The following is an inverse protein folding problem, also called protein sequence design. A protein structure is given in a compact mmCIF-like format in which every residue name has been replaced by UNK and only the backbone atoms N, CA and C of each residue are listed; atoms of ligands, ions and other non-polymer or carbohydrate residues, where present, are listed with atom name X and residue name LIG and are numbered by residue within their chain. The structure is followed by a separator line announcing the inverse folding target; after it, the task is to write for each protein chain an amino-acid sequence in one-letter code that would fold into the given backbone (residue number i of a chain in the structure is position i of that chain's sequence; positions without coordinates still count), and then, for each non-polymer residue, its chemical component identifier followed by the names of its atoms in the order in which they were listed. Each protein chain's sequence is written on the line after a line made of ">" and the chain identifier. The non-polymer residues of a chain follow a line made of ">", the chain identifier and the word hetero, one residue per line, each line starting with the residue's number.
data_IF_462835181355
#
_entry.id   IF_462835181355
#
_cell.length_a   1.000
_cell.length_b   1.000
_cell.length_c   1.000
_cell.angle_alpha   90.00
_cell.angle_beta   90.00
_cell.angle_gamma   90.00
#
_symmetry.space_group_name_H-M   'P 1'
#
loop_
_entity.id
_entity.type
_entity.pdbx_description
1 polymer ?
#
# COMPACT_ATOMS: atom_id res chain seq x y z
N UNK A 1 7.86 -14.93 -5.36
CA UNK A 1 7.87 -14.04 -6.11
C UNK A 1 7.03 -13.25 -6.79
N UNK A 2 6.54 -11.89 -6.78
CA UNK A 2 5.74 -11.08 -6.90
C UNK A 2 6.24 -10.72 -8.02
N UNK A 3 5.60 -10.81 -9.07
CA UNK A 3 5.44 -10.15 -10.30
C UNK A 3 6.46 -9.76 -11.11
N UNK A 4 7.17 -10.95 -11.76
CA UNK A 4 7.53 -10.63 -12.57
C UNK A 4 7.02 -10.01 -13.56
N UNK A 5 5.72 -10.14 -13.84
CA UNK A 5 4.86 -9.87 -15.01
C UNK A 5 4.29 -8.41 -14.80
N UNK A 6 5.24 -7.25 -13.80
CA UNK A 6 4.40 -6.15 -13.55
C UNK A 6 3.82 -5.56 -15.39
N UNK A 7 2.62 -5.06 -15.16
CA UNK A 7 2.48 -4.65 -16.52
C UNK A 7 2.39 -2.99 -16.21
N UNK A 8 1.98 -2.77 -17.33
CA UNK A 8 2.08 -0.92 -17.04
C UNK A 8 0.72 -0.38 -16.22
N UNK A 9 1.01 0.52 -15.67
CA UNK A 9 0.09 1.23 -14.58
C UNK A 9 -1.08 1.11 -14.88
N UNK A 10 -2.22 0.78 -14.25
CA UNK A 10 -3.63 1.13 -14.94
C UNK A 10 -4.39 2.46 -13.93
N UNK A 11 -4.94 2.96 -14.48
CA UNK A 11 -6.03 4.72 -14.04
C UNK A 11 -7.13 3.73 -13.12
N UNK A 12 -7.04 3.90 -11.87
CA UNK A 12 -8.23 3.67 -10.81
C UNK A 12 -9.27 4.51 -10.27
N UNK A 13 -10.10 5.03 -10.15
CA UNK A 13 -10.82 5.82 -9.41
C UNK A 13 -9.96 5.66 -8.32
N UNK A 14 -10.67 6.60 -7.75
CA UNK A 14 -9.58 6.80 -6.38
C UNK A 14 -10.99 6.39 -5.54
N UNK A 15 -11.94 6.66 -5.50
CA UNK A 15 -12.93 6.10 -4.80
C UNK A 15 -13.21 4.57 -4.56
N UNK A 16 -12.37 4.17 -5.08
CA UNK A 16 -11.88 2.74 -5.04
C UNK A 16 -10.99 2.09 -4.75
N UNK A 17 -10.08 2.94 -4.10
CA UNK A 17 -8.47 2.84 -3.41
C UNK A 17 -8.83 3.43 -2.12
N UNK A 18 -8.72 2.03 -1.37
CA UNK A 18 -8.74 2.16 0.54
C UNK A 18 -7.76 2.15 0.91
N UNK A 19 -6.81 2.54 2.13
CA UNK A 19 -5.64 3.06 2.88
C UNK A 19 -5.37 1.57 3.49
N UNK A 20 -4.54 1.04 3.57
CA UNK A 20 -4.20 -0.26 4.04
C UNK A 20 -4.74 -0.06 5.69
N UNK A 21 -5.38 -1.33 5.82
CA UNK A 21 -5.96 -1.33 7.28
C UNK A 21 -4.75 -2.04 8.28
N UNK A 22 -5.00 -0.80 9.05
CA UNK A 22 -3.76 -1.17 10.47
C UNK A 22 -2.63 -0.67 9.68
N UNK A 23 -2.33 -0.15 8.89
CA UNK A 23 -1.21 1.16 8.99
C UNK A 23 -0.36 1.59 9.84
N UNK A 24 0.76 1.01 9.66
CA UNK A 24 1.55 1.71 11.17
C UNK A 24 1.57 2.76 10.74
N UNK A 25 2.04 3.24 10.08
CA UNK A 25 2.81 4.85 8.90
C UNK A 25 1.79 5.69 9.19
N UNK A 26 2.21 6.76 9.91
CA UNK A 26 1.20 7.67 9.84
C UNK A 26 0.87 8.61 8.62
N UNK A 27 -0.08 9.29 7.95
CA UNK A 27 -0.16 9.95 6.88
C UNK A 27 -0.36 11.32 7.69
N UNK A 28 0.19 11.99 7.04
CA UNK A 28 0.53 13.84 8.36
C UNK A 28 -0.11 14.38 7.24
N UNK A 29 -0.87 15.60 7.26
CA UNK A 29 -1.28 16.82 7.19
C UNK A 29 -1.01 17.96 7.00
N UNK A 30 0.35 17.68 7.09
CA UNK A 30 1.60 18.72 6.94
C UNK A 30 1.53 19.39 5.90
N UNK A 31 2.90 20.87 6.23
CA UNK A 31 3.66 21.54 4.86
C UNK A 31 3.92 20.71 3.91
N UNK A 32 4.41 19.64 4.47
CA UNK A 32 4.85 18.82 3.31
C UNK A 32 3.58 17.84 2.35
N UNK A 33 2.72 17.92 2.72
CA UNK A 33 1.61 17.45 2.27
C UNK A 33 1.15 18.12 1.14
N UNK A 34 1.08 19.57 1.72
CA UNK A 34 0.23 20.89 0.41
C UNK A 34 1.66 21.11 -0.27
N UNK A 35 2.44 20.92 -0.73
CA UNK A 35 3.14 20.70 -1.18
C UNK A 35 3.19 19.67 -2.51
N UNK A 36 3.17 18.68 -1.92
CA UNK A 36 2.27 17.49 -2.81
C UNK A 36 1.65 17.57 -3.37
N UNK A 37 0.07 17.87 -2.44
CA UNK A 37 -1.04 18.59 -3.46
C UNK A 37 -0.56 19.23 -4.38
N UNK A 38 -0.24 20.34 -4.32
CA UNK A 38 0.27 21.43 -5.08
C UNK A 38 0.82 20.89 -6.54
N UNK A 39 1.34 19.87 -6.27
CA UNK A 39 2.25 19.77 -7.30
C UNK A 39 1.68 18.41 -7.84
N UNK A 40 0.63 17.80 -7.42
CA UNK A 40 -0.28 16.89 -8.22
C UNK A 40 -1.36 17.40 -8.52
N UNK A 41 -1.79 18.47 -8.53
CA UNK A 41 -2.89 19.39 -8.80
C UNK A 41 -2.13 20.06 -10.53
N UNK A 42 -0.85 20.40 -10.12
CA UNK A 42 -0.04 21.04 -11.99
C UNK A 42 0.29 20.42 -12.52
N UNK A 43 0.67 19.12 -11.63
CA UNK A 43 1.55 18.00 -13.18
C UNK A 43 0.92 16.55 -12.97
N UNK A 44 -0.36 16.01 -11.93
CA UNK A 44 -0.47 15.10 -11.39
C UNK A 44 0.42 13.76 -11.22
N UNK A 45 -0.01 13.05 -10.73
CA UNK A 45 0.78 11.69 -10.44
C UNK A 45 1.68 11.17 -11.33
N UNK A 46 3.25 11.40 -11.10
CA UNK A 46 4.21 11.14 -12.15
C UNK A 46 4.75 9.59 -11.51
N UNK A 47 4.67 8.92 -10.22
CA UNK A 47 4.96 7.42 -10.09
C UNK A 47 3.72 6.96 -9.41
N UNK A 48 3.66 5.76 -9.99
CA UNK A 48 1.85 5.20 -9.79
C UNK A 48 2.26 4.93 -8.41
N UNK A 49 0.59 4.47 -7.81
CA UNK A 49 0.62 3.88 -6.62
C UNK A 49 0.32 2.06 -6.49
N UNK A 50 1.11 1.68 -5.24
CA UNK A 50 0.79 0.30 -5.72
C UNK A 50 -0.14 0.16 -5.06
N UNK A 51 -1.38 -1.18 -5.25
CA UNK A 51 -2.12 -1.49 -4.68
C UNK A 51 -2.09 -3.04 -4.75
N UNK A 52 -3.28 -4.03 -4.11
CA UNK A 52 -4.14 -4.98 -3.89
C UNK A 52 -5.52 -5.24 -4.15
N UNK A 53 -5.99 -6.33 -4.97
CA UNK A 53 -7.47 -6.40 -4.78
C UNK A 53 -7.82 -6.72 -3.74
N UNK A 54 -8.98 -6.03 -3.20
CA UNK A 54 -9.75 -6.51 -1.83
C UNK A 54 -10.05 -7.71 -1.89
N UNK A 55 -9.97 -9.01 -0.97
CA UNK A 55 -10.65 -10.09 -1.06
C UNK A 55 -12.23 -10.06 -1.30
N UNK A 56 -13.13 -10.70 -1.65
CA UNK A 56 -14.76 -10.41 -1.82
C UNK A 56 -15.26 -9.34 -2.10
N UNK A 57 -14.60 -7.83 -2.21
CA UNK A 57 -15.14 -6.82 -2.97
C UNK A 57 -14.36 -6.81 -4.27
N UNK A 58 -15.20 -6.23 -5.37
CA UNK A 58 -15.24 -6.50 -7.04
C UNK A 58 -14.70 -5.07 -7.08
N UNK A 59 -13.72 -4.63 -7.84
CA UNK A 59 -13.11 -3.85 -8.02
C UNK A 59 -13.40 -2.56 -6.87
N UNK A 60 -12.79 -3.44 -5.38
CA UNK A 60 -11.90 -2.32 -4.34
C UNK A 60 -10.20 -3.12 -4.24
N UNK A 61 -9.54 -1.82 -4.00
CA UNK A 61 -8.60 -1.95 -4.19
C UNK A 61 -7.97 -1.49 -2.69
N UNK A 62 -6.32 -1.92 -2.01
CA UNK A 62 -6.09 -1.72 -0.66
C UNK A 62 -4.28 -1.11 -1.31
N UNK A 63 -4.34 0.21 -1.08
CA UNK A 63 -2.86 0.75 -0.75
C UNK A 63 -1.60 -0.46 -0.36
N UNK A 64 -0.67 -0.34 -1.15
CA UNK A 64 0.13 -1.24 -0.34
C UNK A 64 1.67 -0.33 -0.49
N UNK A 65 1.69 0.37 -1.05
CA UNK A 65 2.80 1.91 -1.24
C UNK A 65 1.99 2.77 -1.66
N UNK A 66 2.55 4.55 -1.70
CA UNK A 66 2.33 5.23 -2.23
C UNK A 66 1.39 6.28 -1.00
N UNK A 67 1.19 5.57 -0.10
CA UNK A 67 -0.51 6.14 1.13
C UNK A 67 0.28 7.95 1.12
N UNK A 68 0.70 8.54 1.32
CA UNK A 68 0.97 10.06 0.46
C UNK A 68 0.54 10.60 -0.32
N UNK A 69 1.00 9.98 -1.87
CA UNK A 69 0.25 10.31 -3.01
C UNK A 69 -0.75 9.86 -2.95
N UNK A 70 -1.89 8.93 -2.63
CA UNK A 70 -3.26 8.63 -2.25
C UNK A 70 -3.55 9.69 -1.67
N UNK A 71 -3.58 9.99 -0.36
CA UNK A 71 -3.85 11.07 0.32
C UNK A 71 -3.75 12.63 -0.92
N UNK A 72 -2.97 12.90 -0.97
CA UNK A 72 -2.72 14.27 -1.75
C UNK A 72 -3.19 13.99 -2.76
N UNK A 73 -3.80 13.02 -3.58
CA UNK A 73 -5.11 12.88 -4.89
C UNK A 73 -5.71 13.11 -4.59
N UNK A 74 -6.42 12.48 -2.96
CA UNK A 74 -7.63 12.68 -2.78
C UNK A 74 -8.57 13.99 -2.64
N UNK A 75 -7.02 15.05 -2.05
CA UNK A 75 -7.32 16.18 -1.44
C UNK A 75 -7.11 17.14 -2.88
N UNK A 76 -6.47 16.80 -3.83
CA UNK A 76 -6.18 17.39 -5.74
C UNK A 76 -7.71 17.32 -6.06
N UNK A 77 -8.37 16.54 -5.80
CA UNK A 77 -9.51 16.04 -6.53
C UNK A 77 -9.67 15.79 -7.33
N UNK A 78 -8.44 14.73 -7.61
CA UNK A 78 -8.50 13.65 -8.84
C UNK A 78 -9.44 12.28 -8.75
N UNK A 79 -9.73 12.31 -10.23
CA UNK A 79 -10.36 11.14 -10.22
C UNK A 79 -10.07 10.00 -10.13
N UNK A 80 -8.93 9.60 -10.55
CA UNK A 80 -8.18 8.32 -10.78
C UNK A 80 -7.03 8.96 -10.75
N UNK A 81 -6.37 7.85 -10.08
CA UNK A 81 -4.87 7.45 -10.41
C UNK A 81 -3.90 6.20 -10.83
N UNK A 82 -3.33 6.48 -11.49
CA UNK A 82 -2.10 5.49 -12.09
C UNK A 82 -1.80 4.70 -10.57
N UNK A 83 -2.20 3.30 -11.00
CA UNK A 83 -1.50 2.38 -10.18
C UNK A 83 -1.24 0.73 -10.60
N UNK A 84 0.07 0.14 -10.30
CA UNK A 84 0.26 -1.26 -10.33
C UNK A 84 -0.56 -1.98 -9.36
N UNK A 85 -1.32 -2.87 -9.92
CA UNK A 85 -2.35 -3.31 -8.88
C UNK A 85 -1.36 -5.30 -8.79
N UNK A 86 -1.19 -5.64 -8.15
CA UNK A 86 -0.47 -6.81 -7.46
C UNK A 86 -1.62 -7.81 -6.99
N UNK A 87 -1.58 -8.90 -7.68
CA UNK A 87 -2.73 -9.73 -7.15
C UNK A 87 -2.17 -10.56 -5.64
N UNK A 88 -1.79 -10.02 -4.47
CA UNK A 88 -1.07 -10.74 -3.34
C UNK A 88 -2.12 -10.94 -2.12
N UNK A 89 -1.98 -11.44 -1.16
CA UNK A 89 -2.76 -11.44 0.09
C UNK A 89 -2.53 -10.59 0.93
N UNK A 90 -3.33 -10.30 2.02
CA UNK A 90 -3.12 -9.02 2.86
C UNK A 90 -2.01 -9.51 3.53
N UNK A 91 -1.55 -10.52 4.05
CA UNK A 91 -0.48 -10.74 4.46
C UNK A 91 0.51 -10.45 3.58
N UNK A 92 0.85 -11.07 2.18
CA UNK A 92 1.80 -10.68 1.71
C UNK A 92 2.06 -8.82 1.56
N UNK A 93 1.08 -8.46 1.44
CA UNK A 93 1.00 -6.94 1.16
C UNK A 93 1.41 -6.26 2.55
N UNK A 94 1.33 -6.77 3.71
CA UNK A 94 1.72 -6.27 4.77
C UNK A 94 3.38 -6.27 4.88
N UNK A 95 3.29 -7.22 4.72
CA UNK A 95 5.32 -7.40 4.24
C UNK A 95 5.82 -6.47 3.35
N UNK A 96 5.38 -6.50 2.35
CA UNK A 96 5.85 -5.18 1.38
C UNK A 96 5.56 -4.16 2.02
N UNK A 97 4.54 -3.59 2.60
CA UNK A 97 4.39 -2.07 3.16
C UNK A 97 5.31 -1.80 3.93
N UNK A 98 5.52 -3.24 4.59
CA UNK A 98 6.42 -2.78 5.98
C UNK A 98 8.23 -2.89 5.25
N UNK A 99 8.31 -3.35 4.45
CA UNK A 99 9.81 -3.45 3.40
C UNK A 99 9.62 -2.33 2.92
N UNK A 100 8.95 -1.60 2.08
CA UNK A 100 8.90 -0.75 1.44
C UNK A 100 9.63 0.69 2.16
N UNK A 101 9.42 0.94 3.34
CA UNK A 101 9.69 1.97 4.07
C UNK A 101 10.80 1.53 5.32
N UNK A 102 11.46 0.44 5.34
CA UNK A 102 12.70 0.38 5.97
C UNK A 102 13.68 1.19 5.78
N UNK A 103 13.82 2.13 4.88
CA UNK A 103 14.81 3.04 4.72
C UNK A 103 14.35 4.27 4.70
N UNK A 104 13.03 4.86 5.10
CA UNK A 104 12.45 6.28 5.45
C UNK A 104 13.21 6.17 6.72
N UNK A 105 13.81 7.95 6.44
CA UNK A 105 14.26 8.43 7.05
C UNK A 105 13.84 9.21 8.82
N UNK A 106 12.18 8.90 8.91
CA UNK A 106 11.58 9.86 9.73
C UNK A 106 10.85 8.73 9.93
N UNK A 107 11.27 7.76 10.55
CA UNK A 107 9.83 7.05 11.15
C UNK A 107 10.14 6.83 12.70
N UNK A 108 9.11 6.69 13.25
CA UNK A 108 8.89 7.28 14.81
C UNK A 108 9.01 5.89 15.50
N UNK A 109 9.81 5.75 16.61
CA UNK A 109 9.94 4.49 17.51
C UNK A 109 8.63 3.75 17.38
N UNK A 110 7.53 4.34 17.80
CA UNK A 110 6.19 3.70 18.18
C UNK A 110 5.91 2.94 16.80
N UNK A 111 6.22 3.26 15.18
CA UNK A 111 6.03 3.38 14.01
C UNK A 111 6.26 1.92 13.65
N UNK A 112 7.90 1.97 13.86
CA UNK A 112 8.72 0.76 13.98
C UNK A 112 8.47 -0.21 14.37
N UNK A 113 7.76 0.18 16.07
CA UNK A 113 7.17 -0.86 16.59
C UNK A 113 6.16 -1.79 15.73
N UNK A 114 5.11 -0.89 15.95
CA UNK A 114 3.74 -1.42 15.01
C UNK A 114 3.98 -2.25 13.59
N UNK A 115 5.12 -1.36 13.00
CA UNK A 115 5.40 -2.32 11.63
C UNK A 115 5.95 -3.84 12.18
N UNK A 116 7.09 -3.86 12.96
CA UNK A 116 8.00 -4.97 13.03
C UNK A 116 6.83 -5.95 13.70
N UNK A 117 5.72 -5.33 14.49
CA UNK A 117 4.53 -6.68 15.15
C UNK A 117 3.72 -7.09 13.62
N UNK A 118 3.37 -6.17 12.90
CA UNK A 118 2.64 -6.31 11.50
C UNK A 118 3.34 -7.20 10.85
N UNK A 119 4.47 -7.20 10.23
CA UNK A 119 5.18 -7.95 9.59
C UNK A 119 5.38 -9.47 10.58
N UNK A 120 5.77 -9.79 11.45
CA UNK A 120 6.06 -10.42 12.32
C UNK A 120 4.57 -11.59 12.05
N UNK A 121 3.06 -11.34 12.44
CA UNK A 121 2.24 -11.80 12.37
C UNK A 121 2.24 -12.17 11.02
N UNK A 122 2.33 -11.42 10.41
CA UNK A 122 1.79 -11.38 8.58
C UNK A 122 2.72 -12.89 8.52
N UNK A 123 4.26 -12.88 8.89
CA UNK A 123 4.93 -14.21 8.45
C UNK A 123 4.52 -15.10 9.05
N UNK A 124 4.12 -15.55 10.33
CA UNK A 124 3.60 -16.28 11.01
C UNK A 124 2.16 -16.96 10.54
N UNK A 125 1.47 -16.16 10.26
CA UNK A 125 0.29 -16.50 9.42
C UNK A 125 0.43 -17.32 8.06
N UNK A 126 1.61 -16.29 7.40
CA UNK A 126 1.80 -17.47 6.26
C UNK A 126 2.63 -18.90 6.62
N UNK A 127 3.25 -18.70 7.34
CA UNK A 127 4.00 -19.94 8.36
C UNK A 127 2.87 -21.24 8.27
N UNK A 128 2.03 -20.41 8.91
CA UNK A 128 0.75 -21.62 9.85
C UNK A 128 -0.06 -22.09 8.14
N UNK A 129 -0.20 -21.08 7.39
CA UNK A 129 -0.91 -21.77 6.22
C UNK A 129 0.29 -22.59 5.31
N UNK A 130 1.47 -22.29 4.76
CA UNK A 130 2.36 -23.74 4.23
C UNK A 130 2.51 -25.11 5.25
N UNK A 131 2.48 -25.03 6.37
CA UNK A 131 2.74 -25.96 7.01
C UNK A 131 1.18 -26.73 6.81
N UNK A 132 -0.29 -26.16 7.01
CA UNK A 132 -1.37 -26.43 6.72
C UNK A 132 -1.55 -27.12 5.52
N UNK A 133 -0.96 -26.34 4.49
CA UNK A 133 -1.09 -27.12 2.51
C UNK A 133 -0.16 -28.23 2.90
N UNK A 134 1.27 -28.44 3.43
CA UNK A 134 2.09 -29.27 3.20
C UNK A 134 1.58 -30.52 3.94
N UNK A 135 0.76 -30.74 4.81
CA UNK A 135 0.33 -31.87 5.70
C UNK A 135 -0.99 -32.39 4.54
N UNK A 136 -1.77 -31.31 3.59
CA UNK A 136 -2.50 -32.16 2.86
C UNK A 136 -1.87 -32.58 2.01
N UNK A 137 -0.83 -32.77 1.58
CA UNK A 137 -0.09 -33.39 0.60
C UNK A 137 0.57 -34.87 1.03
#
# INVERSE_FOLDING_TARGET
>A
MFNQNIKSPVNIPVSKIHPFEGNPYKVLDNEEMNFLIESIQQQGIISPVVVRPIENAKDEYEVISGHRRMRASQKAGLETVPAFIYAVTRDEAAIMLVDSNLHRGHILPSEKAFAYKLKLEAIKRQGERTDLTSRQV
#
